data_IF_929209780985
#
_entry.id   IF_929209780985
#
_cell.length_a   1.000
_cell.length_b   1.000
_cell.length_c   1.000
_cell.angle_alpha   90.00
_cell.angle_beta   90.00
_cell.angle_gamma   90.00
#
_symmetry.space_group_name_H-M   'P 1'
#
loop_
_entity.id
_entity.type
_entity.pdbx_description
1 polymer ?
#
# COMPACT_ATOMS: atom_id res chain seq x y z
N UNK A 1 -7.25 -18.59 -13.42
CA UNK A 1 -5.69 -18.28 -12.75
C UNK A 1 -5.00 -19.33 -14.00
N UNK A 2 -4.10 -18.97 -14.74
CA UNK A 2 -3.71 -20.03 -15.19
C UNK A 2 -2.17 -20.52 -14.08
N UNK A 3 -1.67 -21.49 -14.58
CA UNK A 3 -0.14 -21.56 -13.95
C UNK A 3 0.90 -21.43 -14.59
N UNK A 4 1.41 -20.84 -14.57
CA UNK A 4 3.30 -20.85 -15.51
C UNK A 4 4.52 -20.65 -14.29
N UNK A 5 5.36 -21.59 -15.17
CA UNK A 5 6.66 -21.69 -14.72
C UNK A 5 7.70 -20.80 -14.68
N UNK A 6 8.13 -19.86 -14.32
CA UNK A 6 9.07 -18.73 -13.80
C UNK A 6 10.70 -18.54 -13.65
N UNK A 7 11.56 -18.16 -13.95
CA UNK A 7 12.47 -18.64 -13.24
C UNK A 7 12.71 -16.75 -12.59
N UNK A 8 12.91 -17.07 -11.36
CA UNK A 8 13.08 -15.73 -10.18
C UNK A 8 14.46 -15.94 -8.97
N UNK A 9 14.88 -14.83 -8.95
CA UNK A 9 16.11 -14.60 -7.82
C UNK A 9 15.24 -14.93 -6.65
N UNK A 10 15.44 -15.96 -5.86
CA UNK A 10 15.28 -15.98 -4.53
C UNK A 10 15.60 -15.29 -3.42
N UNK A 11 16.88 -14.23 -3.50
CA UNK A 11 17.53 -13.59 -2.95
C UNK A 11 16.37 -12.20 -2.75
N UNK A 12 16.12 -11.98 -4.29
CA UNK A 12 14.57 -10.84 -4.33
C UNK A 12 13.65 -11.71 -3.30
N UNK A 13 13.22 -12.53 -3.76
CA UNK A 13 11.55 -12.74 -3.93
C UNK A 13 11.49 -13.15 -2.42
N UNK A 14 12.41 -13.58 -0.99
CA UNK A 14 12.56 -13.83 0.17
C UNK A 14 12.63 -12.35 0.65
N UNK A 15 13.28 -11.28 0.32
CA UNK A 15 13.11 -10.10 0.45
C UNK A 15 11.72 -9.35 0.25
N UNK A 16 10.77 -9.75 -0.34
CA UNK A 16 9.67 -8.92 -0.62
C UNK A 16 8.99 -9.60 0.13
N UNK A 17 9.03 -10.86 0.16
CA UNK A 17 7.91 -11.34 0.89
C UNK A 17 8.30 -11.05 2.80
N UNK A 18 9.97 -10.45 2.97
CA UNK A 18 9.55 -10.27 4.41
C UNK A 18 9.14 -8.65 4.58
N UNK A 19 9.75 -7.98 3.48
CA UNK A 19 9.42 -6.56 3.59
C UNK A 19 7.76 -6.21 3.85
N UNK A 20 7.09 -6.86 2.99
CA UNK A 20 5.60 -7.14 2.81
C UNK A 20 4.67 -8.09 3.76
N UNK A 21 5.49 -8.70 4.58
CA UNK A 21 4.84 -10.24 5.11
C UNK A 21 4.23 -11.02 4.72
N UNK A 22 4.60 -11.26 3.28
CA UNK A 22 4.05 -12.77 2.61
C UNK A 22 4.01 -13.93 2.99
N UNK A 23 3.22 -14.61 2.77
CA UNK A 23 3.19 -16.29 3.16
C UNK A 23 4.26 -16.95 2.22
N UNK A 24 3.71 -16.72 1.05
CA UNK A 24 4.37 -17.07 -0.28
C UNK A 24 4.53 -16.90 -1.33
N UNK A 25 5.95 -17.48 -2.02
CA UNK A 25 6.43 -16.72 -3.55
C UNK A 25 5.19 -16.37 -4.45
N UNK A 26 4.08 -17.00 -4.49
CA UNK A 26 3.22 -16.51 -5.45
C UNK A 26 2.00 -15.82 -4.57
N UNK A 27 2.31 -15.19 -3.51
CA UNK A 27 1.68 -13.87 -3.07
C UNK A 27 2.35 -12.64 -3.11
N UNK A 28 3.57 -12.81 -3.35
CA UNK A 28 4.91 -12.07 -3.73
C UNK A 28 4.49 -11.39 -5.19
N UNK A 29 4.26 -12.27 -6.08
CA UNK A 29 4.07 -12.16 -7.38
C UNK A 29 3.21 -11.22 -7.61
N UNK A 30 2.24 -11.85 -7.02
CA UNK A 30 0.46 -11.53 -7.35
C UNK A 30 0.54 -9.98 -6.90
N UNK A 31 1.06 -9.76 -5.68
CA UNK A 31 1.28 -8.05 -4.88
C UNK A 31 2.19 -7.15 -5.87
N UNK A 32 3.45 -8.00 -6.19
CA UNK A 32 4.11 -6.82 -7.21
C UNK A 32 3.18 -6.58 -8.62
N UNK A 33 2.88 -7.76 -8.67
CA UNK A 33 2.00 -7.29 -10.10
C UNK A 33 0.77 -6.01 -10.13
N UNK A 34 0.07 -6.82 -8.63
CA UNK A 34 -0.97 -5.81 -8.65
C UNK A 34 -0.46 -4.17 -8.16
N UNK A 35 0.63 -4.07 -7.46
CA UNK A 35 1.77 -2.55 -6.96
C UNK A 35 2.24 -2.01 -8.48
N UNK A 36 2.61 -2.71 -9.45
CA UNK A 36 3.55 -2.50 -10.49
C UNK A 36 1.84 -1.49 -11.27
N UNK A 37 0.77 -2.53 -11.50
CA UNK A 37 -0.31 -2.22 -11.93
C UNK A 37 -1.01 -0.28 -11.76
N UNK A 38 -0.62 -0.78 -10.34
CA UNK A 38 -1.24 0.80 -9.55
C UNK A 38 -2.98 0.40 -9.74
N UNK A 39 -2.88 0.83 -7.89
CA UNK A 39 -4.52 1.70 -8.02
C UNK A 39 -4.33 2.71 -8.89
N UNK A 40 -5.17 2.69 -9.76
CA UNK A 40 -4.81 4.46 -10.64
C UNK A 40 -5.65 5.23 -9.36
N UNK A 41 -7.10 4.94 -8.69
CA UNK A 41 -7.57 5.66 -7.61
C UNK A 41 -6.36 6.77 -6.38
N UNK A 42 -5.13 5.83 -6.59
CA UNK A 42 -3.91 6.83 -5.74
C UNK A 42 -3.30 7.93 -6.72
N UNK A 43 -3.36 7.46 -7.92
CA UNK A 43 -3.48 9.23 -9.04
C UNK A 43 -4.63 9.89 -8.41
N UNK A 44 -5.64 9.21 -8.65
CA UNK A 44 -7.19 10.29 -8.69
C UNK A 44 -7.05 11.26 -7.40
N UNK A 45 -6.62 10.00 -6.13
CA UNK A 45 -6.60 11.13 -5.02
C UNK A 45 -5.89 12.35 -4.76
N UNK A 46 -4.46 11.91 -5.66
CA UNK A 46 -3.67 13.43 -5.79
C UNK A 46 -4.18 14.64 -6.48
N UNK A 47 -5.17 14.05 -7.74
CA UNK A 47 -6.08 15.28 -8.69
C UNK A 47 -7.07 16.12 -6.93
N UNK A 48 -7.29 15.53 -5.44
CA UNK A 48 -7.78 16.27 -4.97
C UNK A 48 -7.06 16.96 -4.03
N UNK A 49 -5.73 17.11 -4.31
CA UNK A 49 -5.00 18.58 -3.66
C UNK A 49 -5.42 19.66 -4.33
N UNK A 50 -6.21 20.80 -3.07
CA UNK A 50 -6.27 21.75 -3.13
C UNK A 50 -7.68 21.63 -3.35
N UNK A 51 -8.71 20.65 -3.28
CA UNK A 51 -10.08 20.68 -3.65
C UNK A 51 -10.81 20.92 -2.16
N UNK A 52 -9.79 22.09 -1.30
CA UNK A 52 -10.12 22.59 0.33
C UNK A 52 -10.89 21.65 0.91
N UNK A 53 -10.76 21.87 2.80
CA UNK A 53 -11.47 20.98 3.87
C UNK A 53 -12.29 21.63 4.77
N UNK A 54 -13.41 21.67 4.57
CA UNK A 54 -14.34 22.27 5.82
C UNK A 54 -14.40 21.51 7.11
N UNK A 55 -13.13 20.69 7.34
CA UNK A 55 -13.53 20.55 8.49
C UNK A 55 -12.89 21.20 9.81
N UNK A 56 -12.49 21.25 11.06
CA UNK A 56 -12.05 21.58 12.13
C UNK A 56 -10.97 21.14 13.19
N UNK A 57 -10.03 21.26 12.17
CA UNK A 57 -8.93 20.84 12.56
C UNK A 57 -8.21 20.40 14.19
N UNK A 58 -8.79 21.31 15.24
CA UNK A 58 -8.28 21.62 16.24
C UNK A 58 -9.25 20.76 17.59
N UNK A 59 -10.56 21.23 16.82
CA UNK A 59 -12.00 20.10 17.40
C UNK A 59 -11.57 18.35 16.97
N UNK A 60 -11.24 17.86 15.97
CA UNK A 60 -10.50 16.72 15.97
C UNK A 60 -9.16 15.94 16.65
N UNK A 61 -8.21 17.15 17.32
CA UNK A 61 -7.35 16.84 17.84
C UNK A 61 -7.46 16.80 19.44
N UNK A 62 -8.97 17.99 19.74
CA UNK A 62 -9.00 17.65 21.25
C UNK A 62 -9.20 16.45 22.27
N UNK A 63 -9.75 15.87 21.10
CA UNK A 63 -10.09 13.95 22.01
C UNK A 63 -8.55 13.61 21.97
N UNK A 64 -7.40 13.49 22.05
CA UNK A 64 -6.11 12.71 22.22
C UNK A 64 -5.31 13.72 23.03
N UNK A 65 -5.50 14.48 23.73
CA UNK A 65 -5.14 14.90 25.06
C UNK A 65 -5.98 14.77 26.43
N UNK A 66 -4.88 13.89 26.96
CA UNK A 66 -5.51 13.72 28.35
C UNK A 66 -4.08 14.46 28.85
N UNK A 67 -5.17 15.85 29.19
CA UNK A 67 -4.57 16.99 29.79
C UNK A 67 -4.16 16.19 31.23
N UNK A 68 -2.74 16.01 31.68
CA UNK A 68 -2.13 15.96 32.96
C UNK A 68 -2.53 16.88 33.74
#
# INVERSE_FOLDING_TARGET
MARTNVVIDESLIRRVMRLYRLSSKRAAIDFALRALVGDRRRRDMLDLEGAGWDGDLAQMRSSRVRRI
#
